data_IF_690690528699
#
_entry.id   IF_690690528699
#
_cell.length_a   1.000
_cell.length_b   1.000
_cell.length_c   1.000
_cell.angle_alpha   90.00
_cell.angle_beta   90.00
_cell.angle_gamma   90.00
#
_symmetry.space_group_name_H-M   'P 1'
#
loop_
_entity.id
_entity.type
_entity.pdbx_description
1 polymer ?
#
# COMPACT_ATOMS: atom_id res chain seq x y z
N UNK A 1 16.27 -2.03 20.96
CA UNK A 1 16.80 -3.22 20.53
C UNK A 1 17.51 -3.50 21.40
N UNK A 2 16.66 -5.24 21.10
CA UNK A 2 18.30 -5.89 21.98
C UNK A 2 19.37 -6.26 20.84
N UNK A 3 20.50 -5.45 21.24
CA UNK A 3 21.33 -5.98 20.39
C UNK A 3 22.72 -7.02 20.66
N UNK A 4 22.54 -7.76 22.26
CA UNK A 4 22.98 -8.48 23.20
C UNK A 4 22.89 -10.27 22.74
N UNK A 5 22.26 -10.16 21.61
CA UNK A 5 22.26 -11.71 21.16
C UNK A 5 21.75 -11.10 19.51
N UNK A 6 22.47 -12.81 18.97
CA UNK A 6 21.57 -12.97 17.73
C UNK A 6 20.25 -13.18 17.14
N UNK A 7 19.65 -13.91 18.70
CA UNK A 7 18.35 -14.22 18.35
C UNK A 7 17.30 -12.92 19.17
N UNK A 8 18.13 -12.20 19.89
CA UNK A 8 17.33 -10.52 20.13
C UNK A 8 17.53 -10.03 18.83
N UNK A 9 18.10 -9.94 18.01
CA UNK A 9 18.36 -9.09 16.68
C UNK A 9 17.26 -9.32 16.04
N UNK A 10 16.99 -10.91 15.64
CA UNK A 10 16.28 -11.71 14.78
C UNK A 10 14.98 -11.36 14.49
N UNK A 11 14.70 -11.16 16.33
CA UNK A 11 13.03 -11.13 16.81
C UNK A 11 12.78 -9.85 16.89
N UNK A 12 13.54 -8.85 17.31
CA UNK A 12 13.41 -7.42 17.64
C UNK A 12 13.21 -6.74 15.85
N UNK A 13 14.39 -6.71 14.77
CA UNK A 13 14.42 -6.28 13.71
C UNK A 13 13.04 -6.24 13.10
N UNK A 14 12.40 -7.55 12.68
CA UNK A 14 11.12 -7.33 12.12
C UNK A 14 9.71 -6.36 12.72
N UNK A 15 9.78 -6.52 14.33
CA UNK A 15 9.64 -5.97 14.89
C UNK A 15 9.11 -4.23 14.59
N UNK A 16 10.38 -3.92 14.61
CA UNK A 16 11.01 -1.99 14.48
C UNK A 16 10.67 -1.96 12.99
N UNK A 17 10.85 -3.05 12.20
CA UNK A 17 10.61 -2.62 10.57
C UNK A 17 9.17 -2.81 10.52
N UNK A 18 8.23 -3.15 10.83
CA UNK A 18 6.65 -3.03 11.00
C UNK A 18 6.35 -1.80 11.65
N UNK A 19 6.85 -1.43 12.30
CA UNK A 19 6.46 -0.08 13.71
C UNK A 19 7.19 1.03 12.74
N UNK A 20 8.47 0.68 12.14
CA UNK A 20 8.91 1.92 10.77
C UNK A 20 7.96 2.17 9.58
N UNK A 21 7.57 0.79 9.41
CA UNK A 21 6.30 1.22 8.25
C UNK A 21 4.98 1.38 8.02
N UNK A 22 4.66 1.38 9.21
CA UNK A 22 3.49 1.39 9.47
C UNK A 22 2.40 2.38 10.89
N UNK A 23 3.69 2.53 11.49
CA UNK A 23 3.26 3.53 12.93
C UNK A 23 2.55 4.74 11.95
N UNK A 24 2.30 6.07 12.52
CA UNK A 24 1.37 5.69 13.77
C UNK A 24 0.31 4.71 13.93
N UNK A 25 -0.21 3.65 14.44
CA UNK A 25 -0.86 2.73 14.73
C UNK A 25 -2.48 3.69 14.93
N UNK A 26 -3.40 3.51 14.57
CA UNK A 26 -4.72 3.83 14.97
C UNK A 26 -5.03 4.55 16.85
N UNK A 27 -4.22 3.56 17.29
CA UNK A 27 -4.84 3.35 18.85
C UNK A 27 -3.18 4.57 19.32
N UNK A 28 -2.30 5.12 18.85
CA UNK A 28 -1.03 6.15 18.73
C UNK A 28 -1.68 6.91 18.77
N UNK A 29 -2.66 7.47 17.62
CA UNK A 29 -3.38 9.02 17.61
C UNK A 29 -3.38 9.84 18.47
N UNK A 30 -2.47 10.70 19.17
CA UNK A 30 -2.54 11.69 20.02
C UNK A 30 -3.09 13.20 19.68
N UNK A 31 -2.20 13.12 18.06
CA UNK A 31 -2.75 14.88 18.01
C UNK A 31 -3.20 14.95 16.31
N UNK A 32 -3.64 15.76 15.93
CA UNK A 32 -3.98 16.17 14.19
C UNK A 32 -2.64 15.80 13.53
N UNK A 33 -1.34 15.80 14.34
CA UNK A 33 0.00 15.82 12.83
C UNK A 33 -0.11 14.32 13.10
N UNK A 34 -0.68 13.01 13.90
CA UNK A 34 -0.53 11.76 13.88
C UNK A 34 -1.63 11.23 13.09
N UNK A 35 -2.53 11.72 12.74
CA UNK A 35 -3.79 11.70 11.60
C UNK A 35 -3.54 11.83 10.44
N UNK A 36 -2.52 12.67 10.01
CA UNK A 36 -1.62 12.73 8.57
C UNK A 36 -0.79 11.94 8.38
N UNK A 37 -0.08 11.71 9.60
CA UNK A 37 1.03 10.14 9.55
C UNK A 37 0.10 8.88 9.29
N UNK A 38 -1.04 8.74 9.80
CA UNK A 38 -1.99 7.59 9.99
C UNK A 38 -2.21 7.43 8.33
N UNK A 39 -2.68 8.75 7.93
CA UNK A 39 -3.14 8.72 6.47
C UNK A 39 -1.93 7.94 5.48
N UNK A 40 -0.97 8.62 5.51
CA UNK A 40 0.32 8.26 5.12
C UNK A 40 0.30 6.86 5.31
N UNK A 41 0.73 6.25 6.28
CA UNK A 41 0.81 4.74 6.78
C UNK A 41 -0.36 3.98 6.06
N UNK A 42 -1.42 4.24 5.96
CA UNK A 42 -2.78 3.55 5.39
C UNK A 42 -2.65 3.55 3.69
N UNK A 43 -2.14 4.68 2.97
CA UNK A 43 -1.55 5.11 1.57
C UNK A 43 -0.77 4.01 1.74
N UNK A 44 0.51 3.73 2.42
CA UNK A 44 1.59 2.68 1.88
C UNK A 44 1.63 1.65 2.11
N UNK A 45 0.47 1.21 2.78
CA UNK A 45 0.39 -0.38 3.22
C UNK A 45 -0.55 -0.27 1.57
N UNK A 46 -1.90 0.49 1.30
CA UNK A 46 -2.56 0.01 0.17
C UNK A 46 -1.73 -0.01 -0.90
N UNK A 47 -0.96 0.78 -1.58
CA UNK A 47 -0.04 0.98 -2.79
C UNK A 47 0.83 -0.23 -2.12
N UNK A 48 1.40 -0.79 -1.08
CA UNK A 48 2.74 -2.24 -1.13
C UNK A 48 1.83 -3.26 -1.31
N UNK A 49 0.30 -3.59 -0.64
CA UNK A 49 -0.57 -4.69 -1.33
C UNK A 49 -0.65 -4.24 -2.58
N UNK A 50 -0.84 -3.46 -3.33
CA UNK A 50 -0.96 -3.72 -4.82
C UNK A 50 -0.01 -3.57 -5.63
N UNK A 51 1.57 -3.59 -5.36
CA UNK A 51 2.93 -3.54 -5.63
C UNK A 51 3.01 -4.70 -5.54
N UNK A 52 3.01 -5.57 -4.56
CA UNK A 52 2.76 -7.26 -4.53
C UNK A 52 1.82 -8.31 -5.11
N UNK A 53 0.78 -7.64 -5.21
CA UNK A 53 -0.37 -8.19 -6.18
C UNK A 53 0.08 -8.11 -7.70
N UNK A 54 1.09 -7.06 -8.36
CA UNK A 54 1.06 -6.52 -8.98
C UNK A 54 2.13 -7.47 -9.49
N UNK A 55 3.44 -8.01 -8.58
CA UNK A 55 4.26 -9.04 -8.90
C UNK A 55 3.97 -10.05 -9.11
N UNK A 56 2.96 -10.84 -7.48
CA UNK A 56 2.50 -12.26 -8.15
C UNK A 56 1.74 -12.17 -9.31
N UNK A 57 0.84 -11.47 -10.13
CA UNK A 57 0.14 -11.43 -10.91
C UNK A 57 0.90 -11.29 -12.46
N UNK A 58 2.31 -11.26 -12.48
CA UNK A 58 2.99 -10.74 -13.80
C UNK A 58 3.68 -12.13 -13.73
N UNK A 59 4.29 -12.19 -14.73
CA UNK A 59 4.71 -13.44 -15.57
C UNK A 59 6.10 -12.90 -16.17
N UNK A 60 6.80 -14.01 -16.37
CA UNK A 60 8.40 -13.62 -17.39
C UNK A 60 9.38 -12.59 -16.53
N UNK A 61 10.09 -11.84 -17.55
CA UNK A 61 10.88 -10.82 -17.20
C UNK A 61 10.29 -9.77 -16.17
N UNK A 62 8.83 -9.45 -16.25
CA UNK A 62 8.21 -8.26 -16.11
C UNK A 62 8.08 -8.57 -14.31
N UNK A 63 7.70 -9.66 -13.87
CA UNK A 63 7.96 -10.57 -12.49
C UNK A 63 9.04 -10.26 -12.27
N UNK A 64 10.33 -10.85 -12.60
CA UNK A 64 12.07 -10.26 -12.39
C UNK A 64 12.16 -8.93 -11.73
N UNK A 65 11.93 -8.22 -12.52
CA UNK A 65 11.66 -6.28 -12.63
C UNK A 65 11.02 -5.92 -11.33
N UNK A 66 9.79 -6.27 -10.82
CA UNK A 66 8.88 -5.91 -9.93
C UNK A 66 9.89 -6.87 -9.04
N UNK A 67 10.02 -8.33 -8.95
CA UNK A 67 10.54 -8.63 -7.81
C UNK A 67 12.03 -7.66 -6.76
N UNK A 68 12.84 -7.71 -8.22
CA UNK A 68 14.17 -6.98 -7.97
C UNK A 68 13.53 -5.49 -7.24
N UNK A 69 13.00 -4.53 -7.57
CA UNK A 69 12.96 -3.51 -7.41
C UNK A 69 11.67 -3.16 -6.00
N UNK A 70 10.88 -4.54 -5.70
CA UNK A 70 10.34 -4.89 -4.33
C UNK A 70 11.60 -5.26 -3.22
N UNK A 71 12.10 -5.99 -3.84
CA UNK A 71 13.54 -6.32 -2.75
C UNK A 71 14.31 -5.29 -2.47
N UNK A 72 14.59 -4.55 -3.62
CA UNK A 72 15.79 -3.10 -3.17
C UNK A 72 15.26 -2.50 -1.94
N UNK A 73 13.69 -2.19 -2.91
CA UNK A 73 12.81 -1.20 -1.48
C UNK A 73 12.76 -1.76 -0.31
N UNK A 74 12.49 -2.61 0.01
CA UNK A 74 12.29 -3.68 1.70
C UNK A 74 13.49 -3.39 1.89
N UNK A 75 14.98 -3.82 1.45
CA UNK A 75 16.25 -3.55 1.34
C UNK A 75 16.83 -2.31 2.36
N UNK A 76 16.15 -1.44 1.45
CA UNK A 76 16.49 -0.11 1.72
C UNK A 76 15.87 0.70 3.36
N UNK A 77 14.55 0.22 3.20
CA UNK A 77 13.65 0.62 4.47
C UNK A 77 13.96 -0.35 5.52
N UNK A 78 14.62 -1.42 5.24
CA UNK A 78 14.49 -2.09 6.67
C UNK A 78 16.03 -1.42 7.20
N UNK A 79 16.94 -1.03 6.48
CA UNK A 79 18.68 -0.30 6.79
C UNK A 79 17.80 0.69 7.51
N UNK A 80 17.27 1.84 6.73
CA UNK A 80 16.44 3.12 7.90
C UNK A 80 16.07 2.40 8.88
N UNK A 81 14.91 1.16 8.99
CA UNK A 81 14.55 1.22 10.23
C UNK A 81 15.36 0.62 11.45
N UNK A 82 16.53 0.13 10.69
CA UNK A 82 17.63 -0.28 12.38
C UNK A 82 18.27 1.09 12.74
N UNK A 83 18.70 1.87 11.36
CA UNK A 83 19.17 2.95 11.84
C UNK A 83 18.71 4.32 11.91
N UNK A 84 17.20 4.53 12.52
CA UNK A 84 16.46 5.72 12.44
C UNK A 84 15.92 6.03 13.79
N UNK A 85 16.25 6.50 14.95
CA UNK A 85 15.61 6.40 16.50
C UNK A 85 14.31 7.21 16.45
N UNK A 86 14.44 8.42 15.45
CA UNK A 86 13.28 9.53 15.59
C UNK A 86 12.51 9.80 14.37
N UNK A 87 11.06 9.49 14.30
CA UNK A 87 9.81 10.19 13.60
C UNK A 87 10.24 10.98 12.54
N UNK A 88 11.15 12.62 12.73
CA UNK A 88 11.02 13.12 11.65
C UNK A 88 12.08 12.86 10.79
N UNK A 89 13.10 12.22 11.52
CA UNK A 89 14.31 11.84 10.11
C UNK A 89 13.45 10.36 9.46
N UNK A 90 12.54 9.63 9.83
CA UNK A 90 12.12 8.21 9.30
C UNK A 90 10.92 9.12 8.60
N UNK A 91 10.44 10.08 8.40
CA UNK A 91 9.55 10.48 7.57
C UNK A 91 10.13 10.99 5.98
N UNK A 92 11.24 11.34 6.01
CA UNK A 92 11.68 11.44 5.21
C UNK A 92 12.53 10.63 4.23
N UNK A 93 13.14 9.82 5.31
CA UNK A 93 13.69 8.71 4.43
C UNK A 93 12.44 7.83 3.64
N UNK A 94 11.47 7.21 4.24
CA UNK A 94 10.18 6.86 3.29
C UNK A 94 10.08 7.27 1.92
N UNK A 95 10.47 8.80 1.64
CA UNK A 95 10.21 9.04 0.31
C UNK A 95 10.62 8.40 -0.94
N UNK A 96 11.76 7.83 -0.94
CA UNK A 96 12.16 7.25 -2.05
C UNK A 96 11.85 6.03 -2.14
N UNK A 97 11.31 5.22 -1.19
CA UNK A 97 10.58 3.82 -0.98
C UNK A 97 9.23 4.08 -1.26
N UNK A 98 8.72 4.76 -0.87
CA UNK A 98 7.27 5.05 -0.66
C UNK A 98 6.99 5.48 -2.87
N UNK A 99 7.98 6.33 -3.11
CA UNK A 99 7.94 6.53 -4.70
C UNK A 99 7.69 5.22 -5.81
N UNK A 100 8.34 4.71 -5.21
CA UNK A 100 9.19 2.96 -6.15
C UNK A 100 7.83 2.12 -6.06
N UNK A 101 6.88 2.13 -4.72
CA UNK A 101 6.06 1.41 -4.33
C UNK A 101 4.62 2.04 -4.65
N UNK A 102 4.50 3.08 -4.78
CA UNK A 102 3.73 4.14 -5.78
C UNK A 102 4.12 3.55 -7.15
N UNK A 103 4.88 3.77 -7.48
CA UNK A 103 4.64 3.29 -9.13
C UNK A 103 4.12 2.16 -9.55
N UNK A 104 4.68 1.16 -8.56
CA UNK A 104 4.36 -0.42 -9.02
C UNK A 104 3.08 -0.98 -8.30
N UNK A 105 2.36 -0.05 -7.70
CA UNK A 105 1.08 -0.15 -6.96
C UNK A 105 0.13 0.25 -7.88
N UNK A 106 0.45 1.67 -8.24
CA UNK A 106 -0.93 2.19 -8.77
C UNK A 106 -1.41 1.92 -10.23
N UNK A 107 -0.67 1.66 -11.17
CA UNK A 107 -1.59 1.02 -11.93
C UNK A 107 -2.45 -0.52 -11.70
N UNK A 108 -2.39 -1.18 -10.80
CA UNK A 108 -3.35 -2.06 -10.39
C UNK A 108 -4.48 -1.47 -9.73
N UNK A 109 -4.05 -1.02 -8.59
CA UNK A 109 -4.98 0.03 -7.90
C UNK A 109 -6.25 0.65 -9.12
N UNK A 110 -5.36 0.94 -9.82
CA UNK A 110 -6.49 1.84 -11.19
C UNK A 110 -7.45 1.17 -11.91
N UNK A 111 -6.84 -0.32 -12.06
CA UNK A 111 -7.66 -1.46 -12.56
C UNK A 111 -8.50 -1.86 -11.68
N UNK A 112 -8.17 -2.03 -10.01
CA UNK A 112 -9.09 -2.18 -9.31
C UNK A 112 -10.16 -0.86 -9.15
N UNK A 113 -9.84 -0.02 -9.21
CA UNK A 113 -11.31 1.41 -9.02
C UNK A 113 -12.02 1.32 -10.38
N UNK A 114 -11.73 0.76 -11.26
CA UNK A 114 -12.38 0.99 -13.01
C UNK A 114 -13.23 -0.37 -12.38
N UNK A 115 -13.17 -1.64 -12.09
CA UNK A 115 -14.24 -2.62 -11.75
C UNK A 115 -15.25 -2.44 -10.47
N UNK A 116 -14.70 -1.35 -9.97
CA UNK A 116 -15.54 -1.23 -8.74
C UNK A 116 -17.09 -0.35 -9.33
N UNK A 117 -16.78 0.99 -9.83
CA UNK A 117 -18.14 2.25 -10.33
C UNK A 117 -19.52 1.30 -11.07
N UNK A 118 -18.80 0.40 -11.77
CA UNK A 118 -19.14 -0.38 -13.07
C UNK A 118 -20.48 -1.32 -12.52
N UNK A 119 -20.14 -1.83 -11.08
CA UNK A 119 -20.85 -2.72 -10.49
C UNK A 119 -22.17 -2.01 -9.32
N UNK A 120 -21.74 -1.00 -9.03
CA UNK A 120 -22.55 -0.04 -8.29
C UNK A 120 -23.78 0.39 -8.66
N UNK A 121 -23.41 1.08 -9.84
CA UNK A 121 -23.89 2.08 -10.62
C UNK A 121 -24.80 1.96 -11.68
N UNK A 122 -24.36 0.85 -12.02
CA UNK A 122 -24.56 0.43 -13.23
C UNK A 122 -26.08 -0.35 -13.83
N UNK A 123 -26.69 -1.44 -12.76
CA UNK A 123 -27.66 -2.40 -13.07
C UNK A 123 -28.59 -2.29 -12.43
N UNK A 124 -29.43 -1.12 -12.13
CA UNK A 124 -30.61 -0.92 -11.45
C UNK A 124 -31.53 0.46 -11.89
N UNK A 125 -31.65 0.76 -13.09
CA UNK A 125 -32.53 1.83 -13.42
C UNK A 125 -32.08 1.80 -15.13
N UNK A 126 -31.67 1.98 -16.10
CA UNK A 126 -31.76 1.78 -17.44
C UNK A 126 -32.53 0.82 -18.26
N UNK A 127 -32.04 -0.69 -17.42
CA UNK A 127 -33.19 -1.60 -18.11
C UNK A 127 -34.87 -1.29 -18.08
N UNK A 128 -35.73 -1.09 -16.97
CA UNK A 128 -36.63 -0.72 -16.97
C UNK A 128 -37.34 0.32 -17.73
N UNK A 129 -36.48 1.48 -17.54
CA UNK A 129 -37.56 2.65 -18.61
C UNK A 129 -37.82 1.98 -20.07
N UNK A 130 -36.31 1.67 -20.74
CA UNK A 130 -36.58 1.21 -21.79
C UNK A 130 -37.51 0.50 -22.35
N UNK A 131 -38.01 -0.67 -21.26
CA UNK A 131 -38.97 -1.34 -21.90
C UNK A 131 -40.41 -0.84 -21.19
N UNK A 132 -40.27 0.26 -20.88
CA UNK A 132 -42.03 0.69 -20.37
C UNK A 132 -42.32 1.15 -21.70
N UNK A 133 -41.17 2.15 -22.19
CA UNK A 133 -41.02 2.99 -23.25
C UNK A 133 -41.49 2.51 -24.32
N UNK A 134 -40.88 1.10 -24.97
CA UNK A 134 -41.39 0.32 -25.61
C UNK A 134 -42.56 -0.77 -26.13
N UNK A 135 -43.11 -0.73 -24.82
CA UNK A 135 -44.88 -1.12 -24.65
C UNK A 135 -45.78 -0.04 -24.60
N UNK A 136 -45.49 1.03 -24.64
CA UNK A 136 -46.45 2.22 -24.94
C UNK A 136 -45.97 2.61 -26.15
N UNK A 137 -45.38 2.46 -26.82
CA UNK A 137 -45.42 2.22 -28.56
C UNK A 137 -45.77 1.42 -29.24
N UNK A 138 -46.05 0.22 -29.05
CA UNK A 138 -47.08 -1.05 -29.52
C UNK A 138 -48.37 -0.45 -29.19
#
# INVERSE_FOLDING_TARGET
LDTSSVLGIVTTVPMVFVEYMFAPFPWQVENVKDIYALLESILRFLFLFFALSSWYRSSGEVRSYYGFLLIAVISMELMWAVGTINWGTAARHHVPGYSVIVLLGAPRLILFMRKFPLEMFGRGKVSGELNEQVRHMS
#
